data_IF_111024800204
#
_entry.id   IF_111024800204
#
_cell.length_a   1.000
_cell.length_b   1.000
_cell.length_c   1.000
_cell.angle_alpha   90.00
_cell.angle_beta   90.00
_cell.angle_gamma   90.00
#
_symmetry.space_group_name_H-M   'P 1'
#
loop_
_entity.id
_entity.type
_entity.pdbx_description
1 polymer ?
#
# COMPACT_ATOMS: atom_id res chain seq x y z
N UNK A 1 -0.18 3.27 -22.72
CA UNK A 1 1.19 3.39 -21.91
C UNK A 1 0.23 3.51 -20.62
N UNK A 2 -0.06 4.82 -20.30
CA UNK A 2 -0.55 4.87 -18.96
C UNK A 2 -2.18 4.14 -18.92
N UNK A 3 -3.00 4.01 -19.26
CA UNK A 3 -4.50 3.16 -19.57
C UNK A 3 -4.36 2.53 -19.52
N UNK A 4 -3.07 1.35 -20.11
CA UNK A 4 -2.81 -0.20 -20.27
C UNK A 4 -2.16 -0.41 -19.01
N UNK A 5 -1.26 0.01 -18.50
CA UNK A 5 -0.98 -0.20 -16.83
C UNK A 5 -1.40 0.00 -15.87
N UNK A 6 -2.70 1.27 -15.93
CA UNK A 6 -3.88 0.86 -15.11
C UNK A 6 -4.46 0.09 -15.04
N UNK A 7 -4.85 -0.86 -16.10
CA UNK A 7 -6.14 -1.80 -16.54
C UNK A 7 -5.05 -3.08 -16.14
N UNK A 8 -4.07 -3.40 -16.48
CA UNK A 8 -3.17 -4.67 -15.63
C UNK A 8 -3.12 -4.60 -14.54
N UNK A 9 -3.03 -2.62 -13.38
CA UNK A 9 -2.65 -3.39 -12.52
C UNK A 9 -4.39 -3.40 -11.70
N UNK A 10 -5.47 -3.18 -12.69
CA UNK A 10 -6.60 -3.32 -12.02
C UNK A 10 -7.03 -4.75 -12.46
N UNK A 11 -6.53 -5.67 -13.50
CA UNK A 11 -6.58 -7.36 -13.31
C UNK A 11 -5.69 -7.99 -12.43
N UNK A 12 -4.36 -6.97 -12.50
CA UNK A 12 -4.13 -8.09 -11.13
C UNK A 12 -4.29 -7.85 -9.57
N UNK A 13 -5.06 -6.73 -9.29
CA UNK A 13 -5.79 -6.18 -8.37
C UNK A 13 -6.83 -7.08 -8.09
N UNK A 14 -7.70 -7.25 -9.01
CA UNK A 14 -9.01 -7.99 -8.57
C UNK A 14 -8.86 -9.91 -8.71
N UNK A 15 -7.85 -10.33 -8.65
CA UNK A 15 -7.36 -11.42 -8.35
C UNK A 15 -7.27 -11.04 -7.18
N UNK A 16 -7.27 -10.25 -6.02
CA UNK A 16 -6.63 -9.99 -4.69
C UNK A 16 -8.27 -10.31 -3.62
N UNK A 17 -8.55 -11.99 -2.97
CA UNK A 17 -9.56 -11.80 -2.21
C UNK A 17 -9.80 -10.70 -1.31
N UNK A 18 -11.19 -10.71 -0.71
CA UNK A 18 -11.90 -9.93 0.06
C UNK A 18 -10.93 -10.59 1.66
N UNK A 19 -10.47 -10.05 2.22
CA UNK A 19 -9.79 -10.61 3.97
C UNK A 19 -8.38 -11.06 3.69
N UNK A 20 -7.69 -10.66 2.28
CA UNK A 20 -6.09 -11.35 2.34
C UNK A 20 -5.53 -11.02 3.51
N UNK A 21 -5.73 -10.40 4.49
CA UNK A 21 -4.58 -10.06 5.68
C UNK A 21 -5.16 -10.90 6.86
N UNK A 22 -6.25 -11.64 6.54
CA UNK A 22 -6.31 -12.60 7.91
C UNK A 22 -6.60 -13.90 7.14
N UNK A 23 -6.50 -14.23 5.65
CA UNK A 23 -6.32 -15.57 4.93
C UNK A 23 -5.24 -16.38 5.18
N UNK A 24 -4.59 -14.89 4.26
CA UNK A 24 -3.55 -15.55 3.64
C UNK A 24 -2.00 -14.85 4.45
N UNK A 25 -2.11 -13.77 5.34
CA UNK A 25 -1.21 -13.24 6.05
C UNK A 25 -0.51 -12.10 5.48
N UNK A 26 -0.99 -11.64 4.50
CA UNK A 26 -0.58 -10.68 3.89
C UNK A 26 -1.35 -9.64 3.16
N UNK A 27 -1.23 -8.49 3.46
CA UNK A 27 -1.99 -7.06 3.15
C UNK A 27 -2.41 -6.86 1.29
N UNK A 28 -3.22 -6.88 1.21
CA UNK A 28 -3.83 -6.47 -0.17
C UNK A 28 -3.12 -4.79 -0.58
N UNK A 29 -3.06 -4.36 0.55
CA UNK A 29 -2.61 -2.62 -0.08
C UNK A 29 -1.25 -2.87 -0.29
N UNK A 30 -0.33 -3.52 0.09
CA UNK A 30 1.10 -4.01 -0.35
C UNK A 30 1.18 -4.68 -1.65
N UNK A 31 0.58 -5.92 -1.51
CA UNK A 31 0.54 -6.54 -3.31
C UNK A 31 0.48 -5.25 -4.08
N UNK A 32 -0.80 -5.16 -3.94
CA UNK A 32 -1.33 -3.85 -4.98
C UNK A 32 -0.19 -2.80 -4.96
N UNK A 33 0.60 -2.62 -4.40
CA UNK A 33 1.60 -1.19 -4.57
C UNK A 33 2.90 -1.87 -4.82
N UNK A 34 3.48 -3.31 -4.71
CA UNK A 34 4.10 -4.58 -5.24
C UNK A 34 4.14 -4.79 -6.81
N UNK A 35 2.51 -4.70 -7.32
CA UNK A 35 2.17 -4.90 -8.50
C UNK A 35 2.29 -3.59 -9.45
N UNK A 36 2.13 -2.54 -8.59
CA UNK A 36 2.04 -1.29 -9.70
C UNK A 36 4.22 -1.20 -9.45
N UNK A 37 5.12 -1.20 -8.68
CA UNK A 37 6.40 -1.27 -8.94
C UNK A 37 6.80 -2.07 -9.97
N UNK A 38 5.86 -3.53 -9.92
CA UNK A 38 6.07 -4.50 -10.74
C UNK A 38 5.92 -4.25 -12.55
N UNK A 39 4.37 -3.13 -12.83
CA UNK A 39 4.43 -2.74 -13.97
C UNK A 39 5.49 -1.75 -14.32
N UNK A 40 5.67 -0.69 -13.30
CA UNK A 40 6.81 0.24 -13.55
C UNK A 40 8.05 -0.05 -14.29
N UNK A 41 8.66 -1.43 -13.40
CA UNK A 41 10.09 -1.93 -13.91
C UNK A 41 9.92 -2.95 -14.94
N UNK A 42 8.63 -3.16 -15.67
CA UNK A 42 8.68 -4.07 -16.53
C UNK A 42 9.15 -5.73 -16.21
N UNK A 43 8.84 -5.69 -14.78
CA UNK A 43 9.21 -7.66 -14.27
C UNK A 43 8.52 -8.13 -14.96
N UNK A 44 8.87 -9.43 -15.10
CA UNK A 44 8.67 -10.88 -15.47
C UNK A 44 8.84 -11.68 -14.58
N UNK A 45 8.56 -13.32 -14.77
CA UNK A 45 8.64 -14.04 -13.42
C UNK A 45 10.15 -14.81 -13.66
N UNK A 46 10.89 -14.48 -14.80
CA UNK A 46 12.24 -15.25 -14.93
C UNK A 46 13.39 -13.90 -15.12
N UNK A 47 12.94 -12.53 -14.70
CA UNK A 47 13.53 -11.56 -14.56
C UNK A 47 13.90 -11.29 -13.20
N UNK A 48 15.03 -10.94 -13.24
CA UNK A 48 16.08 -10.65 -11.71
C UNK A 48 15.87 -9.61 -11.85
N UNK A 49 15.95 -8.52 -12.66
CA UNK A 49 16.28 -6.71 -12.64
C UNK A 49 14.63 -5.97 -11.88
N UNK A 50 14.63 -6.04 -10.60
CA UNK A 50 13.82 -4.95 -10.27
C UNK A 50 12.67 -6.13 -9.54
N UNK A 51 13.35 -7.34 -9.35
CA UNK A 51 12.08 -8.07 -8.72
C UNK A 51 12.64 -8.06 -7.18
N UNK A 52 13.67 -8.23 -7.14
CA UNK A 52 14.21 -8.19 -4.85
C UNK A 52 14.12 -6.43 -4.40
N UNK A 53 14.16 -5.54 -5.31
CA UNK A 53 13.74 -4.33 -4.82
C UNK A 53 12.06 -4.20 -4.75
N UNK A 54 11.31 -4.56 -5.43
CA UNK A 54 9.98 -5.12 -5.40
C UNK A 54 9.14 -5.72 -3.97
N UNK A 55 10.24 -7.16 -3.70
CA UNK A 55 9.87 -8.08 -2.81
C UNK A 55 10.18 -6.93 -1.43
N UNK A 56 11.59 -6.51 -1.24
CA UNK A 56 11.81 -5.39 -0.20
C UNK A 56 10.93 -4.53 0.06
N UNK A 57 10.74 -3.67 -0.95
CA UNK A 57 9.66 -2.62 -0.62
C UNK A 57 8.71 -3.32 -0.23
N UNK A 58 7.69 -4.55 -0.59
CA UNK A 58 6.89 -4.75 -0.03
C UNK A 58 6.76 -5.48 1.39
N UNK A 59 8.07 -5.84 1.67
CA UNK A 59 8.35 -6.35 3.22
C UNK A 59 8.31 -5.28 4.01
N UNK A 60 8.63 -4.20 3.73
CA UNK A 60 8.71 -2.69 4.38
C UNK A 60 7.36 -2.34 4.32
N UNK A 61 6.51 -2.08 3.52
CA UNK A 61 4.80 -1.90 3.88
C UNK A 61 3.83 -2.63 4.30
N UNK A 62 4.41 -4.15 4.44
CA UNK A 62 4.09 -5.01 4.86
C UNK A 62 4.23 -4.86 6.85
N UNK A 63 5.63 -4.51 6.89
CA UNK A 63 6.15 -4.26 8.22
C UNK A 63 5.30 -2.96 8.77
N UNK A 64 5.07 -2.18 8.31
CA UNK A 64 4.61 -0.62 8.53
C UNK A 64 3.17 -0.93 8.47
N UNK A 65 2.19 -1.48 8.15
CA UNK A 65 0.82 -2.04 8.17
C UNK A 65 0.37 -2.82 9.17
N UNK A 66 1.66 -3.47 9.61
CA UNK A 66 1.17 -4.41 10.95
C UNK A 66 1.95 -3.63 11.83
N UNK A 67 2.44 -2.71 11.98
CA UNK A 67 2.78 -1.58 12.86
C UNK A 67 1.65 -0.82 13.34
N UNK A 68 0.51 -0.41 12.64
CA UNK A 68 -1.07 -0.11 12.85
C UNK A 68 -1.96 -0.81 13.35
N UNK A 69 -1.52 -1.98 13.72
CA UNK A 69 -2.07 -2.76 15.08
C UNK A 69 -3.40 -3.55 14.80
N UNK A 70 -3.92 -3.34 13.55
CA UNK A 70 -5.24 -4.01 13.91
C UNK A 70 -5.49 -4.35 12.40
N UNK A 71 -5.91 -5.47 11.87
CA UNK A 71 -6.58 -6.14 10.67
C UNK A 71 -7.93 -5.50 10.39
N UNK A 72 -8.26 -5.35 8.80
CA UNK A 72 -9.17 -4.97 8.27
C UNK A 72 -9.65 -3.27 8.45
N UNK A 73 -8.52 -2.89 7.88
CA UNK A 73 -9.13 -1.25 7.42
C UNK A 73 -7.99 -1.44 5.91
N UNK A 74 -9.09 -1.55 5.07
CA UNK A 74 -8.05 -1.50 3.47
C UNK A 74 -7.81 -0.04 3.13
N UNK A 75 -9.03 1.27 3.61
CA UNK A 75 -8.46 2.94 3.45
C UNK A 75 -7.09 2.90 4.54
N UNK A 76 -6.39 2.25 5.53
CA UNK A 76 -6.02 2.99 6.43
C UNK A 76 -4.21 2.15 5.77
N UNK A 77 -4.72 0.68 4.95
CA UNK A 77 -3.49 0.17 4.74
C UNK A 77 -3.30 0.55 3.56
N UNK A 78 -3.59 1.01 2.90
CA UNK A 78 -3.90 1.62 1.30
C UNK A 78 -2.95 2.87 1.50
N UNK A 79 -3.37 3.79 2.46
CA UNK A 79 -2.48 5.04 2.78
C UNK A 79 -1.06 4.95 3.10
N UNK A 80 -0.68 3.69 4.44
CA UNK A 80 0.40 3.25 4.70
C UNK A 80 1.24 2.84 3.82
N UNK A 81 0.70 2.05 2.72
CA UNK A 81 1.34 0.92 1.53
C UNK A 81 1.82 2.48 0.70
N UNK A 82 0.81 3.43 0.22
CA UNK A 82 1.11 4.51 -0.98
C UNK A 82 2.60 5.49 0.01
N UNK A 83 2.31 5.71 1.58
CA UNK A 83 3.38 6.90 1.60
C UNK A 83 4.50 5.82 2.01
N UNK A 84 4.62 4.51 2.74
CA UNK A 84 5.92 4.08 2.41
C UNK A 84 6.45 3.93 1.21
N UNK A 85 5.77 3.21 0.18
CA UNK A 85 6.57 3.16 -1.38
C UNK A 85 6.63 4.20 -2.25
N UNK A 86 6.81 5.43 -1.31
CA UNK A 86 7.49 7.11 -2.32
C UNK A 86 8.88 6.87 -2.48
N UNK A 87 9.59 6.24 -1.49
CA UNK A 87 11.25 6.42 -1.83
C UNK A 87 11.18 4.97 -3.14
N UNK A 88 10.69 4.07 -2.54
CA UNK A 88 11.11 3.01 -3.59
C UNK A 88 10.58 3.71 -5.15
N UNK A 89 9.44 4.70 -5.37
CA UNK A 89 9.89 4.98 -6.79
C UNK A 89 10.16 6.12 -6.99
N UNK A 90 10.64 6.73 -5.86
CA UNK A 90 11.41 7.64 -6.19
C UNK A 90 12.94 7.59 -6.49
N UNK A 91 13.03 6.33 -6.50
CA UNK A 91 15.03 5.57 -6.60
C UNK A 91 14.79 5.36 -8.07
N UNK A 92 13.50 4.80 -8.30
CA UNK A 92 13.44 4.47 -9.93
C UNK A 92 14.27 5.75 -10.90
N UNK A 93 14.29 6.84 -10.64
CA UNK A 93 15.24 8.09 -11.23
C UNK A 93 14.35 8.64 -11.93
N UNK A 94 12.89 8.33 -12.22
CA UNK A 94 11.80 8.91 -12.96
C UNK A 94 10.82 10.42 -11.92
N UNK A 95 10.06 10.81 -12.61
CA UNK A 95 9.07 11.91 -11.55
C UNK A 95 9.03 11.69 -10.74
N UNK A 96 9.12 12.27 -9.53
CA UNK A 96 9.33 12.66 -8.15
C UNK A 96 8.11 12.45 -7.53
N UNK A 97 7.53 11.85 -6.48
CA UNK A 97 6.52 11.66 -6.11
C UNK A 97 6.50 12.83 -4.79
N UNK A 98 5.60 13.32 -4.84
CA UNK A 98 5.35 13.99 -3.26
C UNK A 98 5.33 13.63 -1.96
N UNK A 99 6.08 13.19 -0.72
CA UNK A 99 5.56 12.60 0.33
C UNK A 99 4.46 13.81 0.83
N UNK A 100 3.48 13.15 1.65
CA UNK A 100 2.65 14.03 2.56
C UNK A 100 3.27 14.92 3.17
N UNK A 101 2.84 16.07 3.02
CA UNK A 101 3.31 17.56 4.17
C UNK A 101 2.41 17.07 5.93
N UNK A 102 1.23 16.92 5.20
CA UNK A 102 0.68 16.92 6.37
C UNK A 102 -0.16 15.27 6.03
N UNK A 103 -0.34 14.33 7.58
CA UNK A 103 -0.95 13.45 7.23
C UNK A 103 -2.44 13.67 7.13
N UNK A 104 -2.92 12.74 6.31
CA UNK A 104 -4.75 12.91 5.54
C UNK A 104 -5.59 12.91 7.00
N UNK A 105 -6.72 13.15 7.22
CA UNK A 105 -7.25 12.71 8.51
C UNK A 105 -8.26 11.45 7.68
N UNK A 106 -8.85 11.00 8.17
CA UNK A 106 -10.09 10.15 7.92
C UNK A 106 -11.37 10.42 7.79
N UNK A 107 -12.24 10.50 6.81
CA UNK A 107 -13.42 11.09 7.06
C UNK A 107 -14.22 10.10 6.89
N UNK A 108 -13.95 8.56 6.76
CA UNK A 108 -15.08 7.76 7.10
C UNK A 108 -15.11 6.95 8.02
N UNK A 109 -14.57 7.13 8.91
CA UNK A 109 -14.03 6.77 10.75
C UNK A 109 -15.44 6.57 11.25
N UNK A 110 -16.29 7.72 11.15
CA UNK A 110 -17.73 7.28 11.71
C UNK A 110 -19.01 6.08 11.23
N UNK A 111 -18.33 5.88 10.04
CA UNK A 111 -19.58 4.95 9.13
C UNK A 111 -18.58 3.34 9.07
N UNK A 112 -17.05 3.43 9.54
CA UNK A 112 -16.45 2.36 9.40
C UNK A 112 -16.83 1.43 10.78
N UNK A 113 -17.80 -0.03 10.62
CA UNK A 113 -17.87 -0.52 11.97
C UNK A 113 -16.87 -1.10 12.23
N UNK A 114 -16.08 -1.11 11.73
CA UNK A 114 -14.81 -1.94 12.63
C UNK A 114 -13.37 -1.02 12.30
N UNK A 115 -13.82 0.32 13.08
CA UNK A 115 -13.13 1.26 13.22
C UNK A 115 -12.18 0.78 14.50
N UNK A 116 -10.76 1.70 14.34
CA UNK A 116 -10.05 1.36 16.02
C UNK A 116 -9.93 2.54 16.77
N UNK A 117 -10.73 3.94 16.39
CA UNK A 117 -10.82 4.76 16.91
C UNK A 117 -9.95 5.40 17.09
N UNK A 118 -9.41 6.13 18.04
CA UNK A 118 -8.16 7.01 18.41
C UNK A 118 -6.48 5.88 18.46
N UNK A 119 -6.86 5.17 18.13
CA UNK A 119 -5.73 3.90 17.71
C UNK A 119 -5.03 4.33 16.15
N UNK A 120 -5.67 4.93 15.66
CA UNK A 120 -5.72 4.82 14.12
C UNK A 120 -4.80 6.09 14.08
N UNK A 121 -4.04 5.79 13.04
CA UNK A 121 -2.59 7.10 12.94
C UNK A 121 -3.58 7.98 11.74
N UNK A 122 -4.62 7.78 11.29
CA UNK A 122 -5.47 9.17 10.11
C UNK A 122 -6.91 9.20 11.31
N UNK A 123 -7.24 8.23 12.65
CA UNK A 123 -8.34 9.55 13.26
C UNK A 123 -8.06 10.74 13.22
N UNK A 124 -9.56 11.32 13.09
CA UNK A 124 -9.34 13.09 13.76
C UNK A 124 -8.89 13.39 15.18
N UNK A 125 -8.77 12.71 16.39
CA UNK A 125 -8.83 12.38 17.72
C UNK A 125 -7.06 12.05 17.75
N UNK A 126 -6.60 11.29 16.59
CA UNK A 126 -5.07 10.77 17.36
C UNK A 126 -4.26 11.99 17.20
N UNK A 127 -3.62 11.41 18.74
CA UNK A 127 -2.53 12.58 18.95
C UNK A 127 -1.25 11.36 18.62
N UNK A 128 -0.26 11.97 18.57
CA UNK A 128 1.00 11.66 18.34
C UNK A 128 1.57 11.16 20.00
N UNK A 129 1.60 10.00 20.47
CA UNK A 129 2.65 9.49 21.37
C UNK A 129 3.78 9.44 21.68
#
# INVERSE_FOLDING_TARGET
MLKDDLADLMSRSDCVPGATCARWGMCGAAASAGMAYAIVRGNAPLRSEGWQEGQLMVSELLAAIARSGSPRCCKRDARVAIREAVSFFNALGGPQLKAWEKRPVCDSYAVNTVCMGEKCPYHPSFIIQ
#
